data_IF_944379542174
#
_entry.id   IF_944379542174
#
_cell.length_a   1.000
_cell.length_b   1.000
_cell.length_c   1.000
_cell.angle_alpha   90.00
_cell.angle_beta   90.00
_cell.angle_gamma   90.00
#
_symmetry.space_group_name_H-M   'P 1'
#
loop_
_entity.id
_entity.type
_entity.pdbx_description
1 polymer ?
#
# COMPACT_ATOMS: atom_id res chain seq x y z
N UNK A 1 -2.65 -41.34 -48.24
CA UNK A 1 -2.63 -39.92 -48.10
C UNK A 1 -1.25 -40.43 -47.05
N UNK A 2 -0.39 -39.80 -47.17
CA UNK A 2 0.95 -39.78 -46.96
C UNK A 2 0.92 -39.52 -45.21
N UNK A 3 1.65 -40.46 -44.33
CA UNK A 3 1.73 -40.35 -43.00
C UNK A 3 2.54 -38.93 -42.72
N UNK A 4 1.77 -38.42 -41.56
CA UNK A 4 3.01 -37.59 -41.20
C UNK A 4 4.45 -37.52 -40.96
N UNK A 5 5.59 -37.17 -41.74
CA UNK A 5 7.15 -37.10 -41.21
C UNK A 5 7.17 -36.44 -39.55
N UNK A 6 7.37 -37.11 -38.76
CA UNK A 6 8.03 -36.13 -37.90
C UNK A 6 9.49 -36.18 -37.29
N UNK A 7 10.02 -35.21 -37.42
CA UNK A 7 11.22 -34.57 -37.08
C UNK A 7 11.54 -34.90 -35.57
N UNK A 8 12.10 -36.08 -35.34
CA UNK A 8 12.82 -36.52 -33.93
C UNK A 8 13.99 -36.44 -33.70
N UNK A 9 14.57 -36.11 -32.22
CA UNK A 9 15.95 -36.41 -32.09
C UNK A 9 15.94 -37.42 -31.77
N UNK A 10 17.33 -37.59 -31.89
CA UNK A 10 18.08 -39.64 -31.57
C UNK A 10 17.48 -39.76 -30.32
N UNK A 11 18.01 -38.70 -29.03
CA UNK A 11 17.55 -38.97 -27.69
C UNK A 11 17.01 -37.63 -27.29
N UNK A 12 16.40 -37.71 -26.08
CA UNK A 12 16.05 -36.75 -25.53
C UNK A 12 16.83 -35.36 -25.26
N UNK A 13 16.75 -34.41 -25.44
CA UNK A 13 17.94 -32.69 -25.50
C UNK A 13 19.26 -32.78 -25.88
N UNK A 14 19.44 -34.04 -27.08
CA UNK A 14 20.87 -34.17 -27.94
C UNK A 14 20.37 -33.67 -29.31
N UNK A 15 19.61 -33.24 -29.81
CA UNK A 15 19.88 -32.68 -31.59
C UNK A 15 18.69 -31.28 -31.07
N UNK A 16 19.56 -30.28 -31.86
CA UNK A 16 19.06 -28.94 -32.34
C UNK A 16 18.15 -29.08 -33.18
N UNK A 17 17.20 -28.19 -33.49
CA UNK A 17 16.67 -27.87 -34.51
C UNK A 17 17.31 -26.22 -35.20
N UNK A 18 18.49 -26.61 -36.30
CA UNK A 18 19.15 -25.08 -36.52
C UNK A 18 20.71 -25.08 -35.88
N UNK A 19 21.17 -24.32 -36.24
CA UNK A 19 22.57 -23.57 -34.92
C UNK A 19 23.08 -22.16 -35.44
N UNK A 20 23.86 -21.94 -34.48
CA UNK A 20 24.23 -20.63 -33.76
C UNK A 20 24.31 -19.57 -35.55
N UNK A 21 25.44 -20.22 -36.57
CA UNK A 21 25.44 -19.74 -37.78
C UNK A 21 24.36 -20.20 -38.64
N UNK A 22 23.19 -21.01 -38.38
CA UNK A 22 22.37 -21.48 -39.68
C UNK A 22 21.34 -21.77 -38.78
N UNK A 23 20.54 -20.00 -38.76
CA UNK A 23 18.84 -20.67 -38.17
C UNK A 23 17.49 -20.39 -39.65
N UNK A 24 16.69 -21.18 -38.89
CA UNK A 24 15.13 -20.81 -39.77
C UNK A 24 14.97 -19.91 -40.09
N UNK A 25 14.75 -19.50 -41.16
CA UNK A 25 14.02 -17.80 -41.47
C UNK A 25 13.16 -17.80 -40.71
N UNK A 26 11.40 -18.74 -40.94
CA UNK A 26 10.80 -18.94 -40.00
C UNK A 26 10.39 -19.76 -39.78
N UNK A 27 9.52 -20.57 -38.93
CA UNK A 27 8.46 -20.99 -38.21
C UNK A 27 7.55 -21.09 -38.10
N UNK A 28 6.23 -22.08 -38.83
CA UNK A 28 4.82 -21.87 -38.48
C UNK A 28 4.56 -23.42 -38.19
N UNK A 29 4.15 -22.93 -37.03
CA UNK A 29 3.14 -23.64 -36.01
C UNK A 29 2.34 -23.59 -35.43
N UNK A 30 1.10 -24.53 -35.16
CA UNK A 30 -0.32 -24.22 -34.58
C UNK A 30 -0.30 -24.06 -32.78
N UNK A 31 1.12 -24.90 -32.32
CA UNK A 31 1.68 -25.06 -31.18
C UNK A 31 3.08 -24.93 -31.22
N UNK A 32 3.74 -24.87 -30.19
CA UNK A 32 5.05 -24.73 -29.79
C UNK A 32 5.42 -25.06 -28.56
N UNK A 33 5.74 -26.10 -28.13
CA UNK A 33 5.72 -26.66 -26.27
C UNK A 33 7.31 -26.38 -26.41
N UNK A 34 8.18 -25.75 -25.47
CA UNK A 34 9.21 -25.41 -24.91
C UNK A 34 9.28 -26.43 -23.18
N UNK A 35 9.62 -27.81 -23.10
CA UNK A 35 9.34 -28.38 -21.51
C UNK A 35 10.18 -27.20 -20.52
N UNK A 36 11.30 -26.88 -20.62
CA UNK A 36 12.03 -26.11 -19.84
C UNK A 36 12.48 -24.61 -19.96
N UNK A 37 12.39 -23.90 -21.29
CA UNK A 37 13.13 -22.68 -21.54
C UNK A 37 12.67 -22.25 -22.84
N UNK A 38 11.92 -20.72 -23.20
CA UNK A 38 12.28 -20.56 -24.36
C UNK A 38 12.56 -19.14 -24.51
N UNK A 39 13.50 -18.66 -25.05
CA UNK A 39 14.59 -17.48 -25.06
C UNK A 39 14.20 -16.92 -26.68
N UNK A 40 13.97 -15.34 -26.27
CA UNK A 40 14.16 -14.94 -27.60
C UNK A 40 14.40 -13.57 -27.23
N UNK A 41 15.59 -13.48 -28.05
CA UNK A 41 16.83 -12.57 -28.08
C UNK A 41 16.66 -11.20 -28.44
N UNK A 42 15.11 -11.26 -29.47
CA UNK A 42 14.71 -10.21 -30.04
C UNK A 42 13.38 -9.36 -29.18
N UNK A 43 12.42 -9.26 -30.57
CA UNK A 43 10.65 -9.16 -30.12
C UNK A 43 9.92 -10.45 -29.72
N UNK A 44 9.25 -10.61 -28.98
CA UNK A 44 7.95 -11.19 -29.16
C UNK A 44 6.78 -10.45 -29.13
N UNK A 45 6.23 -10.79 -29.92
CA UNK A 45 4.82 -10.51 -30.73
C UNK A 45 3.35 -11.21 -29.97
N UNK A 46 2.90 -11.31 -29.24
CA UNK A 46 1.55 -12.05 -29.01
C UNK A 46 0.49 -11.22 -29.27
N UNK A 47 -0.22 -11.85 -30.54
CA UNK A 47 -1.13 -10.91 -30.64
C UNK A 47 -3.17 -11.11 -29.92
N UNK A 48 -2.76 -11.81 -29.05
CA UNK A 48 -4.01 -12.53 -28.23
C UNK A 48 -3.50 -11.96 -26.42
N UNK A 49 -3.41 -13.15 -25.95
CA UNK A 49 -3.07 -13.46 -24.58
C UNK A 49 -1.81 -14.27 -24.31
N UNK A 50 -1.14 -13.60 -23.18
CA UNK A 50 -0.09 -14.19 -22.60
C UNK A 50 -0.43 -14.76 -20.94
N UNK A 51 -0.45 -15.71 -20.77
CA UNK A 51 -0.60 -16.32 -19.76
C UNK A 51 0.50 -16.55 -19.26
N UNK A 52 1.22 -15.98 -17.67
CA UNK A 52 2.49 -16.16 -16.59
C UNK A 52 1.97 -16.70 -16.19
N UNK A 53 2.58 -18.32 -15.16
CA UNK A 53 1.53 -18.73 -13.87
C UNK A 53 2.57 -18.88 -12.89
N UNK A 54 4.00 -17.82 -13.20
CA UNK A 54 4.52 -17.65 -12.08
C UNK A 54 4.75 -16.02 -12.02
N UNK A 55 6.08 -16.26 -11.86
CA UNK A 55 6.42 -14.67 -11.43
C UNK A 55 6.92 -13.95 -12.74
N UNK A 56 6.79 -12.76 -13.38
CA UNK A 56 6.99 -11.91 -14.14
C UNK A 56 7.97 -11.01 -13.87
N UNK A 57 9.05 -10.76 -14.85
CA UNK A 57 10.01 -9.92 -14.37
C UNK A 57 10.61 -9.33 -15.51
N UNK A 58 10.54 -7.81 -15.07
CA UNK A 58 10.50 -6.82 -16.25
C UNK A 58 11.67 -5.88 -15.88
N UNK A 59 12.92 -6.20 -16.55
CA UNK A 59 14.26 -5.15 -16.21
C UNK A 59 13.60 -3.75 -16.93
N UNK A 60 13.07 -3.71 -17.62
CA UNK A 60 12.62 -2.05 -18.08
C UNK A 60 11.57 -1.75 -17.79
N UNK A 61 11.17 -0.65 -18.84
CA UNK A 61 9.79 -0.10 -18.52
C UNK A 61 8.55 -1.22 -19.08
N UNK A 62 7.37 -1.43 -18.00
CA UNK A 62 6.21 -2.06 -18.42
C UNK A 62 5.15 -0.81 -18.87
N UNK A 63 4.88 -1.06 -20.12
CA UNK A 63 2.99 -0.06 -20.56
C UNK A 63 2.29 -0.66 -20.43
N UNK A 64 1.18 -0.25 -19.56
CA UNK A 64 -0.15 -0.92 -20.17
C UNK A 64 -1.20 -0.09 -20.44
N UNK A 65 -1.53 0.05 -21.97
CA UNK A 65 -2.31 1.05 -22.30
C UNK A 65 -3.73 1.23 -21.50
N UNK A 66 -4.29 0.58 -21.29
CA UNK A 66 -5.72 0.37 -20.58
C UNK A 66 -5.31 0.36 -19.07
N UNK A 67 -6.26 -1.19 -18.75
CA UNK A 67 -5.99 -1.04 -17.37
C UNK A 67 -5.30 -2.21 -16.53
N UNK A 68 -5.06 -2.15 -15.71
CA UNK A 68 -4.13 -3.09 -14.81
C UNK A 68 -4.69 -3.49 -13.22
N UNK A 69 -5.29 -4.61 -12.83
CA UNK A 69 -6.24 -5.22 -12.17
C UNK A 69 -4.92 -5.88 -11.39
N UNK A 70 -4.63 -5.63 -10.03
CA UNK A 70 -3.55 -6.21 -9.32
C UNK A 70 -4.47 -6.81 -7.86
N UNK A 71 -4.63 -7.51 -7.67
CA UNK A 71 -5.13 -8.05 -6.05
C UNK A 71 -5.02 -8.29 -4.71
N UNK A 72 -3.40 -8.41 -5.53
CA UNK A 72 -2.43 -7.79 -4.20
C UNK A 72 -1.84 -6.69 -3.74
N UNK A 73 -1.07 -6.14 -3.32
CA UNK A 73 -0.02 -5.03 -3.06
C UNK A 73 0.62 -4.15 -4.02
N UNK A 74 0.94 -2.94 -4.09
CA UNK A 74 1.71 -2.39 -4.99
C UNK A 74 2.73 -1.86 -4.41
N UNK A 75 4.34 -2.78 -4.63
CA UNK A 75 5.68 -1.68 -4.02
C UNK A 75 5.94 -0.79 -5.16
N UNK A 76 6.06 0.23 -4.59
CA UNK A 76 6.80 1.60 -5.65
C UNK A 76 7.94 2.21 -4.88
N UNK A 77 9.30 2.00 -4.93
CA UNK A 77 10.92 2.87 -4.81
C UNK A 77 11.05 4.04 -5.17
N UNK A 78 10.03 4.19 -5.91
CA UNK A 78 9.72 5.75 -6.60
C UNK A 78 8.52 6.50 -6.81
N UNK A 79 8.24 7.32 -7.58
CA UNK A 79 7.22 8.43 -7.42
C UNK A 79 6.17 7.56 -8.16
N UNK A 80 4.75 7.36 -7.45
CA UNK A 80 3.67 7.18 -7.88
C UNK A 80 3.19 8.69 -8.88
N UNK A 81 2.66 8.53 -9.83
CA UNK A 81 1.59 10.05 -10.47
C UNK A 81 0.12 9.51 -10.73
N UNK A 82 -0.57 10.12 -10.76
CA UNK A 82 -2.00 9.94 -11.01
C UNK A 82 -2.72 10.71 -11.11
N UNK A 83 -3.68 10.96 -12.01
CA UNK A 83 -4.71 12.14 -11.79
C UNK A 83 -5.66 12.06 -10.77
N UNK A 84 -5.94 10.99 -10.40
CA UNK A 84 -6.94 10.65 -9.60
C UNK A 84 -6.65 9.31 -8.76
N UNK A 85 -6.77 9.53 -7.60
CA UNK A 85 -7.01 8.22 -6.25
C UNK A 85 -8.21 7.67 -5.72
N UNK A 86 -9.07 7.03 -5.86
CA UNK A 86 -10.15 6.90 -5.13
C UNK A 86 -9.94 5.20 -4.02
N UNK A 87 -9.87 6.11 -2.82
CA UNK A 87 -9.81 4.97 -1.98
C UNK A 87 -11.55 4.66 -1.30
N UNK A 88 -11.13 3.73 -0.05
CA UNK A 88 -12.78 3.39 0.08
C UNK A 88 -13.28 4.19 1.16
N UNK A 89 -14.80 4.04 1.95
CA UNK A 89 -15.61 5.61 1.39
C UNK A 89 -15.42 6.29 3.49
N UNK A 90 -15.10 5.78 3.95
CA UNK A 90 -15.16 5.74 5.52
C UNK A 90 -13.64 5.96 5.77
N UNK A 91 -12.83 6.68 5.08
CA UNK A 91 -11.29 6.65 6.41
C UNK A 91 -10.75 7.98 5.95
N UNK A 92 -9.80 7.99 6.84
CA UNK A 92 -8.73 9.26 6.72
C UNK A 92 -7.55 8.80 6.12
N UNK A 93 -7.36 10.00 6.39
CA UNK A 93 -5.69 10.37 6.00
C UNK A 93 -4.73 10.66 7.26
N UNK A 94 -3.98 9.61 7.53
CA UNK A 94 -3.35 9.69 8.91
C UNK A 94 -1.49 9.81 8.94
N UNK A 95 -1.22 10.58 10.06
CA UNK A 95 0.80 10.72 9.92
C UNK A 95 0.73 9.88 11.31
N UNK A 96 2.29 9.26 11.35
CA UNK A 96 2.97 8.34 12.01
C UNK A 96 3.58 9.48 12.95
N UNK A 97 3.34 9.20 13.87
CA UNK A 97 3.58 10.34 15.32
C UNK A 97 4.10 9.47 16.17
N UNK A 98 5.57 10.02 16.42
CA UNK A 98 6.28 9.62 17.83
C UNK A 98 5.52 9.05 18.88
N UNK A 99 5.82 7.73 19.30
CA UNK A 99 4.82 7.39 20.28
C UNK A 99 5.24 7.53 21.78
N UNK A 100 4.89 8.37 22.73
CA UNK A 100 5.26 8.67 23.79
C UNK A 100 4.33 7.90 24.89
N UNK A 101 3.84 7.21 24.58
CA UNK A 101 2.88 6.07 25.78
C UNK A 101 2.25 5.21 25.06
N UNK A 102 1.53 4.11 25.67
CA UNK A 102 0.04 3.30 24.78
C UNK A 102 -0.92 4.34 24.36
N UNK A 103 -1.46 4.08 23.50
CA UNK A 103 -2.70 5.32 23.15
C UNK A 103 -3.41 3.97 21.90
N UNK A 104 -5.02 4.18 22.08
CA UNK A 104 -6.02 3.55 21.50
C UNK A 104 -6.63 4.00 20.66
N UNK A 105 -7.23 3.51 19.61
CA UNK A 105 -7.70 4.06 18.23
C UNK A 105 -9.38 4.82 18.98
N UNK A 106 -9.19 6.19 18.56
CA UNK A 106 -10.15 7.33 18.95
C UNK A 106 -9.80 7.76 20.17
N UNK A 107 -8.89 7.52 20.28
CA UNK A 107 -7.62 8.60 21.75
C UNK A 107 -7.42 9.83 20.62
N UNK A 108 -7.63 10.96 21.38
CA UNK A 108 -7.48 12.41 20.93
C UNK A 108 -5.88 12.56 21.72
N UNK A 109 -5.00 12.83 20.86
CA UNK A 109 -3.44 13.08 20.53
C UNK A 109 -2.87 14.59 20.69
N UNK A 110 -1.96 14.64 21.36
CA UNK A 110 -1.15 15.63 22.07
C UNK A 110 0.24 15.38 21.66
N UNK A 111 0.74 17.08 21.69
CA UNK A 111 2.41 16.92 21.99
C UNK A 111 2.94 16.69 23.51
N UNK A 112 3.43 16.08 23.87
CA UNK A 112 4.17 15.80 25.15
C UNK A 112 5.22 17.27 25.41
N UNK A 113 4.61 18.34 25.58
CA UNK A 113 5.87 19.60 26.16
C UNK A 113 6.57 19.20 27.08
N UNK A 114 6.57 18.19 27.96
CA UNK A 114 7.81 17.54 29.17
C UNK A 114 8.75 16.78 28.76
N UNK A 115 8.95 15.79 27.42
CA UNK A 115 9.43 15.29 26.40
C UNK A 115 10.40 16.40 26.00
N UNK A 116 11.78 15.66 26.32
CA UNK A 116 13.26 16.49 25.44
C UNK A 116 13.30 16.33 23.91
N UNK A 117 12.72 15.15 23.76
CA UNK A 117 12.17 14.90 21.82
C UNK A 117 10.65 14.64 21.81
N UNK A 118 10.73 15.19 20.45
CA UNK A 118 9.46 14.66 20.20
C UNK A 118 9.02 13.42 20.43
N UNK A 119 7.50 13.74 21.07
CA UNK A 119 6.62 12.62 21.67
C UNK A 119 5.32 13.03 21.47
N UNK A 120 4.57 11.99 21.48
CA UNK A 120 3.03 12.76 21.39
C UNK A 120 1.81 11.12 22.49
N UNK A 121 1.33 12.30 23.45
CA UNK A 121 0.77 11.25 24.35
C UNK A 121 -0.85 11.42 24.34
N UNK A 122 -1.64 10.92 25.01
CA UNK A 122 -3.03 11.31 25.27
C UNK A 122 -3.61 13.09 26.10
N UNK A 123 -4.40 13.30 25.11
CA UNK A 123 -4.88 14.63 25.02
C UNK A 123 -5.48 15.22 26.26
N UNK A 124 -5.09 15.96 26.95
CA UNK A 124 -6.36 16.54 28.21
C UNK A 124 -6.64 18.06 28.15
N UNK A 125 -7.92 18.41 28.61
CA UNK A 125 -8.15 20.06 28.11
C UNK A 125 -6.92 20.83 28.93
N UNK A 126 -5.69 20.40 29.26
CA UNK A 126 -4.49 20.82 30.10
C UNK A 126 -3.49 20.84 29.07
N UNK A 127 -3.85 20.40 27.75
CA UNK A 127 -2.51 20.03 26.60
C UNK A 127 -2.84 21.14 25.66
N UNK A 128 -1.29 21.65 25.42
CA UNK A 128 -1.20 22.68 24.32
C UNK A 128 -1.06 22.87 23.12
N UNK A 129 -0.44 21.59 22.81
CA UNK A 129 -1.02 21.20 21.14
C UNK A 129 -1.42 19.88 20.88
N UNK A 130 -2.73 19.82 20.63
CA UNK A 130 -3.95 18.70 20.10
C UNK A 130 -3.15 18.44 18.36
N UNK A 131 -3.17 17.32 18.40
CA UNK A 131 -2.40 17.01 16.96
C UNK A 131 -3.92 16.43 16.24
N UNK A 132 -4.22 15.66 16.83
CA UNK A 132 -5.97 14.87 16.09
C UNK A 132 -5.92 13.79 16.86
N UNK A 133 -7.24 12.38 16.00
CA UNK A 133 -7.07 11.35 16.80
C UNK A 133 -6.30 10.11 16.45
N UNK A 134 -6.15 9.52 17.21
CA UNK A 134 -5.52 8.19 16.55
C UNK A 134 -6.57 6.99 16.10
N UNK A 135 -5.97 7.20 14.68
CA UNK A 135 -6.95 6.42 13.68
C UNK A 135 -6.25 4.84 14.07
N UNK A 136 -7.38 3.72 13.57
CA UNK A 136 -7.33 2.37 12.85
C UNK A 136 -8.05 2.16 11.62
N UNK A 137 -8.14 2.91 10.98
CA UNK A 137 -8.90 2.51 9.44
C UNK A 137 -8.66 3.60 8.64
N UNK A 138 -7.27 4.30 8.62
CA UNK A 138 -6.77 4.98 7.49
C UNK A 138 -7.28 4.56 5.96
N UNK A 139 -7.13 5.80 5.31
CA UNK A 139 -7.27 5.34 3.57
C UNK A 139 -5.33 5.62 3.05
N UNK A 140 -5.03 6.32 4.15
CA UNK A 140 -3.78 6.54 3.78
C UNK A 140 -2.68 6.85 5.21
N UNK A 141 -1.39 6.41 4.87
CA UNK A 141 -0.78 7.49 5.81
C UNK A 141 0.79 7.51 5.37
N UNK A 142 1.44 8.33 6.44
CA UNK A 142 2.42 9.40 5.76
C UNK A 142 3.42 8.92 7.05
N UNK A 143 4.71 9.19 6.17
CA UNK A 143 5.56 8.76 7.53
C UNK A 143 6.25 7.06 8.02
N UNK A 144 6.67 7.23 9.00
CA UNK A 144 7.27 6.15 9.29
C UNK A 144 8.27 5.22 8.80
N UNK A 145 8.99 4.12 9.51
CA UNK A 145 9.96 3.69 8.71
C UNK A 145 9.91 2.52 7.75
N UNK A 146 10.62 2.33 6.74
CA UNK A 146 10.90 1.25 6.27
C UNK A 146 11.37 0.16 7.64
N UNK A 147 10.37 -1.30 6.96
CA UNK A 147 11.05 -2.73 7.57
C UNK A 147 11.20 -3.55 6.38
N UNK A 148 12.08 -4.52 6.39
CA UNK A 148 12.87 -5.29 6.17
C UNK A 148 12.14 -6.63 5.57
N UNK A 149 11.86 -6.98 7.00
CA UNK A 149 11.21 -8.34 7.89
C UNK A 149 10.17 -8.44 8.03
N UNK A 150 9.34 -7.43 8.08
CA UNK A 150 8.19 -7.42 8.81
C UNK A 150 7.29 -6.47 8.03
N UNK A 151 5.78 -6.42 7.77
CA UNK A 151 4.74 -5.75 7.01
C UNK A 151 4.69 -3.87 7.94
N UNK A 152 4.66 -3.38 7.04
CA UNK A 152 5.22 -1.98 7.00
C UNK A 152 3.93 -1.27 8.60
N UNK A 153 2.85 -1.76 7.98
CA UNK A 153 1.99 -1.14 9.61
C UNK A 153 2.26 -1.82 10.64
N UNK A 154 2.45 -3.59 10.95
CA UNK A 154 2.88 -3.78 11.71
C UNK A 154 4.06 -3.35 12.54
N UNK A 155 5.17 -3.24 11.88
CA UNK A 155 6.43 -2.39 11.88
C UNK A 155 6.74 -1.31 12.99
N UNK A 156 5.63 0.04 12.41
CA UNK A 156 5.67 1.12 12.32
C UNK A 156 4.40 1.83 13.87
N UNK A 157 3.35 0.71 13.86
CA UNK A 157 2.21 0.81 15.09
C UNK A 157 3.19 0.55 16.59
N UNK A 158 3.68 -0.24 16.46
CA UNK A 158 5.21 0.10 17.83
C UNK A 158 5.25 1.21 17.86
N UNK A 159 5.96 1.88 17.28
CA UNK A 159 6.90 2.73 17.69
C UNK A 159 6.24 4.13 17.41
N UNK A 160 5.18 4.41 16.36
CA UNK A 160 4.40 5.46 16.18
C UNK A 160 2.93 5.32 16.46
N UNK A 161 2.22 6.37 16.36
CA UNK A 161 0.99 6.43 16.82
C UNK A 161 0.24 6.86 15.51
N UNK A 162 -0.36 6.27 14.98
CA UNK A 162 -1.07 7.03 13.25
C UNK A 162 -2.38 7.73 13.65
N UNK A 163 -2.10 9.15 13.57
CA UNK A 163 -2.86 10.15 13.75
C UNK A 163 -3.49 10.78 12.56
N UNK A 164 -5.09 10.89 12.43
CA UNK A 164 -5.65 11.53 11.27
C UNK A 164 -5.93 13.38 11.36
N UNK A 165 -5.50 13.00 10.50
CA UNK A 165 -5.24 14.59 10.49
C UNK A 165 -6.24 15.40 9.22
N UNK A 166 -7.28 14.43 8.47
CA UNK A 166 -8.35 14.50 7.61
C UNK A 166 -9.14 13.68 7.59
N UNK A 167 -10.60 13.95 7.27
CA UNK A 167 -10.91 12.97 6.76
C UNK A 167 -12.21 12.47 8.13
N UNK A 168 -12.80 11.23 8.30
CA UNK A 168 -13.86 10.73 9.13
C UNK A 168 -12.92 9.59 10.22
N UNK A 169 -12.72 9.69 11.37
CA UNK A 169 -12.39 9.33 12.47
C UNK A 169 -13.28 8.89 13.60
N UNK A 170 -13.52 7.61 14.25
CA UNK A 170 -14.43 7.69 15.50
C UNK A 170 -13.41 8.07 17.04
N UNK A 171 -14.29 8.98 17.68
CA UNK A 171 -13.61 9.91 18.85
C UNK A 171 -14.04 9.05 20.09
N UNK A 172 -13.13 8.86 20.98
CA UNK A 172 -13.95 8.15 22.10
C UNK A 172 -14.12 9.38 23.04
N UNK A 173 -15.29 9.63 22.95
CA UNK A 173 -16.04 10.80 24.05
C UNK A 173 -16.73 10.09 25.27
N UNK A 174 -16.64 11.25 26.23
CA UNK A 174 -17.44 11.16 27.64
C UNK A 174 -18.60 11.86 27.39
N UNK A 175 -19.88 11.84 27.96
CA UNK A 175 -21.08 12.44 28.05
C UNK A 175 -21.54 12.78 26.57
N UNK A 176 -23.19 13.15 26.78
CA UNK A 176 -23.62 13.17 25.50
C UNK A 176 -23.17 13.71 24.63
N UNK A 177 -23.04 13.91 23.31
CA UNK A 177 -22.59 14.97 22.15
C UNK A 177 -23.79 14.76 21.46
N UNK A 178 -24.33 16.35 20.81
CA UNK A 178 -25.28 16.14 20.07
C UNK A 178 -24.51 16.77 18.48
N UNK A 179 -25.33 16.56 17.46
CA UNK A 179 -25.15 17.07 16.15
C UNK A 179 -24.80 18.62 15.82
N UNK A 180 -23.64 18.68 15.52
CA UNK A 180 -23.01 20.44 15.73
C UNK A 180 -22.05 20.65 16.98
N UNK A 181 -21.95 19.55 17.69
CA UNK A 181 -20.60 19.98 18.76
C UNK A 181 -19.68 19.79 18.88
N UNK A 182 -18.68 20.49 19.00
CA UNK A 182 -17.34 20.52 18.35
C UNK A 182 -16.69 19.56 19.56
N UNK A 183 -15.48 18.53 19.36
CA UNK A 183 -15.46 17.96 20.19
C UNK A 183 -13.47 18.23 20.51
N UNK A 184 -13.52 18.08 22.03
CA UNK A 184 -12.30 19.49 22.40
C UNK A 184 -11.80 17.77 23.56
N UNK A 185 -10.88 17.97 24.12
CA UNK A 185 -10.31 16.98 25.11
C UNK A 185 -10.66 17.66 26.22
N UNK A 186 -10.68 16.34 26.96
CA UNK A 186 -11.82 15.95 28.34
C UNK A 186 -10.68 16.26 29.46
N UNK A 187 -10.51 16.04 30.61
CA UNK A 187 -10.04 16.02 31.82
C UNK A 187 -9.28 14.45 32.19
N UNK A 188 -10.11 13.41 31.39
CA UNK A 188 -9.91 12.22 31.19
C UNK A 188 -8.87 11.74 30.08
N UNK A 189 -7.38 11.55 30.13
CA UNK A 189 -6.44 11.14 29.13
C UNK A 189 -7.34 10.62 28.23
N UNK A 190 -7.00 10.94 26.43
CA UNK A 190 -7.19 10.73 25.46
C UNK A 190 -8.98 10.77 24.88
N UNK A 191 -9.38 11.03 25.71
CA UNK A 191 -11.13 10.83 26.02
C UNK A 191 -11.37 12.54 25.71
N UNK A 192 -12.31 12.70 24.66
CA UNK A 192 -13.06 13.56 24.07
C UNK A 192 -14.37 14.18 25.22
N UNK A 193 -14.52 15.75 25.04
CA UNK A 193 -16.33 15.89 25.18
C UNK A 193 -16.90 16.74 24.69
N UNK A 194 -18.40 17.23 24.22
CA UNK A 194 -18.49 18.39 23.86
C UNK A 194 -18.30 19.30 24.56
N UNK A 195 -18.41 20.43 23.18
CA UNK A 195 -18.30 21.96 23.37
C UNK A 195 -19.11 22.53 22.19
N UNK A 196 -19.99 23.69 22.71
CA UNK A 196 -20.77 24.56 21.49
C UNK A 196 -20.06 25.50 21.07
N UNK A 197 -18.95 25.74 22.10
CA UNK A 197 -17.37 26.84 21.51
C UNK A 197 -16.63 25.98 20.62
N UNK A 198 -16.04 26.68 19.45
CA UNK A 198 -14.75 26.35 18.69
C UNK A 198 -13.39 26.64 19.16
N UNK A 199 -12.60 26.18 19.73
CA UNK A 199 -11.35 25.62 20.11
C UNK A 199 -10.53 25.63 19.24
N UNK A 200 -9.24 26.21 19.62
CA UNK A 200 -7.95 25.56 18.91
C UNK A 200 -7.83 24.04 19.10
N UNK A 201 -8.33 23.62 20.13
CA UNK A 201 -7.74 22.18 20.54
C UNK A 201 -8.98 21.59 20.03
N UNK A 202 -9.59 21.67 19.25
CA UNK A 202 -11.21 21.02 18.49
C UNK A 202 -10.44 19.98 17.95
N UNK A 203 -10.79 18.66 17.96
CA UNK A 203 -10.79 17.70 16.49
C UNK A 203 -11.43 17.66 15.67
N UNK A 204 -12.92 17.76 16.08
CA UNK A 204 -14.11 17.75 15.07
C UNK A 204 -15.44 18.25 15.07
N UNK A 205 -15.94 17.55 14.60
CA UNK A 205 -17.83 18.04 14.36
C UNK A 205 -18.33 17.37 14.83
#
# INVERSE_FOLDING_TARGET
MAEPKNISPRADGLDNLGRDNKAWGNIYGKRLHAKESCAVTGTMSVGKSATVGGDLTVTGNATVSSSAIIAGNVTANGTITATKVFNAVYNDYAEYFDRGEDTEAGEIIALDMKSENERYVRATDKSLVVVGVQSDCYAQVIGGESADDEDFETHNIKKFIPVALAGRVGVKVKGKVWRGDFIVPSDTPGIGKASTKKTADAVGI
#
